data_IF_080009492858
#
_entry.id   IF_080009492858
#
_cell.length_a   1.000
_cell.length_b   1.000
_cell.length_c   1.000
_cell.angle_alpha   90.00
_cell.angle_beta   90.00
_cell.angle_gamma   90.00
#
_symmetry.space_group_name_H-M   'P 1'
#
loop_
_entity.id
_entity.type
_entity.pdbx_description
1 polymer ?
#
# COMPACT_ATOMS: atom_id res chain seq x y z
N UNK A 1 29.11 15.89 39.25
CA UNK A 1 28.01 15.59 39.73
C UNK A 1 27.65 14.48 38.65
N UNK A 2 27.05 13.44 39.37
CA UNK A 2 26.57 12.26 39.03
C UNK A 2 25.09 12.71 38.17
N UNK A 3 24.77 12.11 36.99
CA UNK A 3 23.30 12.51 36.28
C UNK A 3 22.36 11.50 37.49
N UNK A 4 21.82 11.92 37.82
CA UNK A 4 20.28 11.13 38.81
C UNK A 4 19.68 9.91 37.86
N UNK A 5 19.32 9.21 38.54
CA UNK A 5 18.42 8.44 37.88
C UNK A 5 17.12 8.48 36.75
N UNK A 6 16.24 9.72 37.63
CA UNK A 6 15.43 10.28 36.08
C UNK A 6 15.97 10.56 34.83
N UNK A 7 17.37 10.99 34.68
CA UNK A 7 17.68 11.23 33.80
C UNK A 7 17.85 9.99 32.64
N UNK A 8 18.58 8.73 33.19
CA UNK A 8 18.59 7.86 31.85
C UNK A 8 16.96 7.17 32.34
N UNK A 9 16.26 7.06 32.95
CA UNK A 9 14.74 6.51 32.59
C UNK A 9 13.83 7.32 31.69
N UNK A 10 14.49 8.36 31.68
CA UNK A 10 13.76 9.43 30.49
C UNK A 10 14.24 8.88 29.27
N UNK A 11 15.56 9.03 29.19
CA UNK A 11 16.40 8.75 28.03
C UNK A 11 15.96 6.97 27.14
N UNK A 12 15.66 6.37 28.40
CA UNK A 12 15.19 4.93 28.03
C UNK A 12 14.59 5.03 27.70
N UNK A 13 13.00 5.54 28.21
CA UNK A 13 11.47 5.70 27.40
C UNK A 13 11.50 6.63 26.48
N UNK A 14 12.23 7.10 26.16
CA UNK A 14 12.34 8.04 24.46
C UNK A 14 13.05 7.32 23.39
N UNK A 15 13.91 6.11 23.68
CA UNK A 15 14.54 5.24 23.11
C UNK A 15 13.52 4.32 22.55
N UNK A 16 12.57 3.70 22.98
CA UNK A 16 11.63 2.65 22.82
C UNK A 16 10.96 2.97 21.39
N UNK A 17 10.63 3.94 21.44
CA UNK A 17 9.16 4.00 20.07
C UNK A 17 9.99 4.29 18.90
N UNK A 18 11.49 4.54 19.15
CA UNK A 18 11.98 5.42 18.17
C UNK A 18 12.89 3.95 17.31
N UNK A 19 13.17 3.07 18.25
CA UNK A 19 14.37 1.70 17.73
C UNK A 19 12.65 0.64 17.32
N UNK A 20 11.50 0.49 17.93
CA UNK A 20 10.74 -0.16 17.04
C UNK A 20 9.93 0.53 15.96
N UNK A 21 10.07 1.88 15.71
CA UNK A 21 10.40 2.67 14.20
C UNK A 21 11.38 1.76 13.26
N UNK A 22 12.72 2.05 13.68
CA UNK A 22 13.41 2.03 13.26
C UNK A 22 13.36 0.27 12.51
N UNK A 23 12.84 -0.99 13.69
CA UNK A 23 12.89 -2.23 13.43
C UNK A 23 11.83 -2.05 12.50
N UNK A 24 10.62 -1.55 12.59
CA UNK A 24 9.71 -1.92 11.50
C UNK A 24 9.46 -1.15 10.07
N UNK A 25 10.64 0.08 9.98
CA UNK A 25 11.21 -0.04 8.68
C UNK A 25 12.58 -0.55 7.96
N UNK A 26 12.87 -1.18 8.96
CA UNK A 26 13.90 -2.53 8.48
C UNK A 26 13.48 -3.94 8.35
N UNK A 27 12.58 -4.19 8.59
CA UNK A 27 11.65 -4.94 8.28
C UNK A 27 10.86 -4.98 7.06
N UNK A 28 9.95 -3.59 6.37
CA UNK A 28 9.96 -3.20 5.44
C UNK A 28 10.71 -3.41 4.37
N UNK A 29 12.14 -2.66 4.71
CA UNK A 29 13.15 -2.56 3.82
C UNK A 29 13.63 -3.88 3.07
N UNK A 30 13.32 -4.68 4.13
CA UNK A 30 13.78 -6.42 3.75
C UNK A 30 12.54 -7.01 3.15
N UNK A 31 11.35 -6.83 3.50
CA UNK A 31 10.32 -7.22 2.21
C UNK A 31 9.98 -6.56 1.24
N UNK A 32 10.11 -5.11 1.25
CA UNK A 32 10.28 -4.54 -0.15
C UNK A 32 11.09 -4.87 -0.92
N UNK A 33 12.46 -5.32 -0.56
CA UNK A 33 13.57 -5.76 -1.55
C UNK A 33 13.35 -7.17 -2.47
N UNK A 34 12.46 -8.13 -1.83
CA UNK A 34 11.77 -9.17 -1.98
C UNK A 34 10.49 -8.76 -3.36
N UNK A 35 9.58 -7.58 -3.08
CA UNK A 35 8.60 -6.92 -3.94
C UNK A 35 9.18 -7.55 -5.49
N UNK A 36 9.92 -6.88 -6.09
CA UNK A 36 10.45 -7.67 -7.54
C UNK A 36 10.41 -8.59 -7.88
N UNK A 37 10.99 -9.49 -7.16
CA UNK A 37 10.82 -11.13 -7.51
C UNK A 37 9.91 -11.58 -7.42
N UNK A 38 8.94 -10.96 -6.54
CA UNK A 38 7.71 -11.92 -6.24
C UNK A 38 6.46 -11.25 -6.77
N UNK A 39 6.71 -10.39 -7.68
CA UNK A 39 5.52 -9.96 -8.42
C UNK A 39 6.17 -10.64 -10.02
N UNK A 40 7.97 -11.00 -10.21
CA UNK A 40 8.13 -11.70 -11.18
C UNK A 40 7.48 -12.94 -11.53
N UNK A 41 6.98 -13.37 -10.56
CA UNK A 41 5.81 -14.88 -10.51
C UNK A 41 4.61 -14.82 -10.85
N UNK A 42 3.79 -13.48 -10.88
CA UNK A 42 2.61 -13.40 -11.16
C UNK A 42 2.84 -12.42 -12.66
N UNK A 43 3.54 -11.91 -13.06
CA UNK A 43 4.25 -11.29 -14.25
C UNK A 43 4.00 -11.75 -15.55
N UNK A 44 4.85 -13.49 -15.11
CA UNK A 44 5.40 -14.08 -16.18
C UNK A 44 4.77 -14.84 -16.99
N UNK A 45 3.45 -14.52 -17.86
CA UNK A 45 2.73 -15.12 -19.24
C UNK A 45 3.73 -14.54 -20.33
N UNK A 46 3.27 -15.23 -21.35
CA UNK A 46 4.27 -15.38 -22.61
C UNK A 46 4.35 -14.06 -23.18
N UNK A 47 5.73 -13.51 -23.85
CA UNK A 47 6.16 -12.47 -24.60
C UNK A 47 5.25 -12.10 -25.69
N UNK A 48 4.09 -11.87 -25.87
CA UNK A 48 3.81 -11.82 -27.37
C UNK A 48 4.51 -10.35 -27.76
N UNK A 49 5.48 -10.42 -28.36
CA UNK A 49 5.67 -9.47 -29.77
C UNK A 49 6.27 -8.31 -29.17
N UNK A 50 7.97 -7.92 -29.58
CA UNK A 50 8.21 -6.55 -29.47
C UNK A 50 7.27 -5.54 -29.87
N UNK A 51 6.94 -4.75 -29.78
CA UNK A 51 6.61 -3.22 -30.76
C UNK A 51 7.69 -2.11 -31.03
N UNK A 52 8.08 -2.43 -32.42
CA UNK A 52 8.85 -1.00 -32.55
C UNK A 52 8.37 0.25 -32.04
N UNK A 53 9.08 0.78 -30.84
CA UNK A 53 8.90 1.83 -29.90
C UNK A 53 10.51 2.72 -29.77
N UNK A 54 11.25 2.23 -30.31
CA UNK A 54 12.96 2.84 -30.49
C UNK A 54 13.11 4.40 -30.18
N UNK A 55 12.31 4.80 -29.78
CA UNK A 55 12.66 6.28 -29.33
C UNK A 55 13.08 6.97 -28.37
N UNK A 56 12.64 6.15 -27.20
CA UNK A 56 13.07 6.05 -25.36
C UNK A 56 14.07 5.64 -25.20
N UNK A 57 14.27 4.67 -25.67
CA UNK A 57 15.85 3.53 -25.67
C UNK A 57 17.20 4.02 -25.41
N UNK A 58 17.51 5.48 -25.59
CA UNK A 58 18.75 6.06 -25.80
C UNK A 58 19.06 6.37 -24.62
N UNK A 59 18.57 6.61 -23.83
CA UNK A 59 18.72 7.37 -21.86
C UNK A 59 18.82 6.28 -20.79
N UNK A 60 18.33 5.08 -21.12
CA UNK A 60 17.96 3.80 -20.54
C UNK A 60 19.40 2.50 -20.62
N UNK A 61 19.97 2.99 -22.40
CA UNK A 61 21.22 2.35 -22.51
C UNK A 61 22.41 2.92 -21.98
N UNK A 62 22.46 3.45 -21.19
CA UNK A 62 24.07 3.78 -20.12
C UNK A 62 24.13 3.36 -18.85
N UNK A 63 23.05 2.52 -18.47
CA UNK A 63 22.89 1.87 -17.21
C UNK A 63 22.36 0.13 -17.72
N UNK A 64 23.59 -0.86 -17.10
CA UNK A 64 23.24 -2.05 -17.79
C UNK A 64 22.22 -2.64 -16.72
N UNK A 65 21.67 -3.29 -17.79
CA UNK A 65 20.32 -4.57 -16.92
C UNK A 65 19.99 -4.64 -15.78
N UNK A 66 21.60 -4.74 -14.95
CA UNK A 66 21.89 -5.06 -13.71
C UNK A 66 21.92 -3.95 -12.83
N UNK A 67 22.18 -2.62 -13.17
CA UNK A 67 21.76 -1.21 -12.53
C UNK A 67 19.82 -1.00 -12.35
N UNK A 68 19.34 -1.31 -13.60
CA UNK A 68 18.52 -1.03 -13.35
C UNK A 68 17.24 -2.28 -12.21
N UNK A 69 17.71 -3.23 -12.26
CA UNK A 69 17.46 -4.26 -11.38
C UNK A 69 17.83 -3.58 -9.94
N UNK A 70 18.68 -3.46 -9.79
CA UNK A 70 19.23 -2.85 -8.35
C UNK A 70 18.70 -1.65 -8.08
N UNK A 71 18.29 -0.44 -9.08
CA UNK A 71 17.53 0.67 -8.79
C UNK A 71 15.95 0.25 -8.40
N UNK A 72 15.34 -1.01 -9.23
CA UNK A 72 14.04 -1.16 -8.31
C UNK A 72 13.94 -1.99 -7.23
N UNK A 73 14.61 -2.86 -6.69
CA UNK A 73 14.99 -3.18 -5.64
C UNK A 73 15.18 -2.29 -4.54
N UNK A 74 16.20 -1.20 -4.31
CA UNK A 74 16.38 -0.20 -3.88
C UNK A 74 15.40 0.89 -3.51
N UNK A 75 14.22 1.05 -4.76
CA UNK A 75 13.12 1.71 -4.42
C UNK A 75 12.24 1.24 -4.01
N UNK A 76 11.88 -0.33 -3.75
CA UNK A 76 10.57 -1.01 -3.11
C UNK A 76 11.03 -1.09 -1.77
N UNK A 77 12.58 -1.64 -1.89
CA UNK A 77 12.71 -1.49 -0.19
C UNK A 77 12.47 0.12 0.58
N UNK A 78 12.90 1.14 0.20
CA UNK A 78 12.70 2.50 0.17
C UNK A 78 11.32 2.77 0.67
N UNK A 79 10.26 2.34 -0.44
CA UNK A 79 8.71 2.35 -0.06
C UNK A 79 8.34 1.63 0.98
N UNK A 80 8.74 0.65 0.86
CA UNK A 80 8.36 -0.60 2.12
C UNK A 80 8.99 0.10 3.29
N UNK A 81 9.94 0.24 3.46
CA UNK A 81 10.86 1.06 4.33
C UNK A 81 9.89 2.07 5.21
N UNK A 82 9.26 3.19 4.21
CA UNK A 82 8.45 4.03 4.49
C UNK A 82 7.07 3.90 4.94
N UNK A 83 6.62 2.92 4.35
CA UNK A 83 5.06 2.16 4.71
C UNK A 83 5.12 1.98 6.01
N UNK A 84 6.17 0.79 6.63
CA UNK A 84 6.39 0.32 7.73
C UNK A 84 6.46 1.51 8.89
N UNK A 85 7.36 2.36 8.69
CA UNK A 85 7.75 3.23 9.48
C UNK A 85 6.93 3.79 9.71
N UNK A 86 5.74 4.47 8.92
CA UNK A 86 4.90 4.63 9.02
C UNK A 86 3.80 4.60 9.52
N UNK A 87 3.66 3.16 9.67
CA UNK A 87 2.55 2.44 10.24
C UNK A 87 2.74 2.64 11.65
N UNK A 88 4.08 2.11 12.06
CA UNK A 88 4.46 2.14 13.42
C UNK A 88 4.39 3.36 14.07
N UNK A 89 4.38 4.72 13.70
CA UNK A 89 3.94 5.54 14.50
C UNK A 89 2.40 6.14 14.05
N UNK A 90 1.66 5.54 13.49
CA UNK A 90 0.37 5.79 12.64
C UNK A 90 -0.85 5.72 14.27
N UNK A 91 -1.35 7.33 14.11
CA UNK A 91 -2.17 7.41 15.15
C UNK A 91 -3.48 6.02 15.38
N UNK A 92 -3.90 5.77 16.35
CA UNK A 92 -5.07 5.22 16.40
C UNK A 92 -4.95 2.92 15.83
N UNK A 93 -3.97 3.27 15.65
CA UNK A 93 -3.46 1.36 14.78
C UNK A 93 -3.52 0.42 15.93
N UNK A 94 -2.55 1.00 17.28
CA UNK A 94 -2.51 0.18 18.50
C UNK A 94 -2.09 -1.13 18.11
N UNK A 95 -3.08 -2.10 18.74
CA UNK A 95 -3.12 -3.67 18.85
C UNK A 95 -3.27 -3.81 17.34
N UNK A 96 -3.89 -3.80 16.77
CA UNK A 96 -4.43 -3.60 15.07
C UNK A 96 -3.03 -3.96 14.40
N UNK A 97 -2.07 -2.47 13.93
CA UNK A 97 -0.58 -3.10 13.84
C UNK A 97 -0.20 -4.21 13.04
N UNK A 98 -0.51 -5.61 13.27
CA UNK A 98 -0.11 -6.30 12.53
C UNK A 98 -1.07 -6.57 11.79
N UNK A 99 -2.07 -6.73 11.68
CA UNK A 99 -3.24 -6.66 10.67
C UNK A 99 -2.79 -5.35 9.19
N UNK A 100 -2.67 -3.66 10.03
CA UNK A 100 -2.39 -3.08 8.63
C UNK A 100 -0.46 -3.69 8.24
N UNK A 101 0.65 -4.24 9.06
CA UNK A 101 1.50 -4.66 8.02
C UNK A 101 1.02 -5.65 7.54
N UNK A 102 0.44 -6.41 7.62
CA UNK A 102 0.03 -7.91 6.82
C UNK A 102 -0.37 -7.14 5.24
N UNK A 103 -1.39 -6.34 5.36
CA UNK A 103 -2.38 -5.40 4.21
C UNK A 103 -1.17 -5.03 3.48
N UNK A 104 -0.19 -3.99 4.31
CA UNK A 104 1.13 -3.70 3.34
C UNK A 104 1.82 -4.34 2.85
N UNK A 105 1.81 -5.37 3.47
CA UNK A 105 3.21 -6.12 2.83
C UNK A 105 2.59 -6.72 2.02
N UNK A 106 1.63 -7.54 1.65
CA UNK A 106 0.84 -8.23 0.39
C UNK A 106 0.84 -6.94 -0.94
N UNK A 107 0.42 -5.55 -0.20
CA UNK A 107 -0.22 -4.31 -0.74
C UNK A 107 0.79 -3.89 -2.05
N UNK A 108 2.42 -4.45 -1.45
CA UNK A 108 3.35 -3.49 -1.68
C UNK A 108 3.22 -4.56 -3.68
N UNK A 109 3.13 -5.88 -3.09
CA UNK A 109 3.48 -7.07 -4.10
C UNK A 109 2.03 -6.51 -5.14
N UNK A 110 0.74 -6.59 -4.66
CA UNK A 110 -0.35 -6.09 -5.42
C UNK A 110 0.18 -4.79 -6.51
N UNK A 111 0.68 -3.64 -6.11
CA UNK A 111 0.88 -2.78 -6.60
C UNK A 111 2.09 -2.74 -7.40
N UNK A 112 3.00 -3.65 -7.35
CA UNK A 112 4.26 -4.35 -8.44
C UNK A 112 3.60 -4.79 -9.60
N UNK A 113 2.43 -5.39 -9.23
CA UNK A 113 2.20 -6.70 -9.81
C UNK A 113 0.97 -5.39 -10.97
N UNK A 114 0.24 -4.65 -10.11
CA UNK A 114 -0.31 -3.88 -10.65
C UNK A 114 0.25 -2.48 -11.98
N UNK A 115 1.58 -2.05 -11.32
CA UNK A 115 2.31 -1.52 -12.26
C UNK A 115 2.77 -2.13 -13.85
N UNK A 116 2.75 -3.51 -13.61
CA UNK A 116 3.31 -3.93 -14.43
C UNK A 116 2.46 -4.72 -15.34
N UNK A 117 1.36 -5.06 -14.89
CA UNK A 117 0.44 -5.94 -15.73
C UNK A 117 -1.25 -5.37 -15.60
N UNK A 118 -1.21 -4.19 -14.47
CA UNK A 118 -3.03 -3.16 -14.69
C UNK A 118 -3.83 -4.54 -14.21
N UNK A 119 -3.49 -5.46 -13.65
CA UNK A 119 -4.20 -6.74 -13.08
C UNK A 119 -3.68 -6.92 -11.28
N UNK A 120 -4.86 -7.40 -10.82
CA UNK A 120 -4.74 -7.48 -8.99
C UNK A 120 -5.27 -9.18 -9.25
N UNK A 121 -4.05 -10.06 -8.65
CA UNK A 121 -3.98 -11.18 -8.67
C UNK A 121 -4.94 -11.34 -7.53
N UNK A 122 -6.40 -12.12 -7.72
CA UNK A 122 -7.49 -12.78 -6.66
C UNK A 122 -7.04 -13.13 -5.57
N UNK A 123 -5.77 -14.35 -5.54
CA UNK A 123 -5.15 -15.15 -4.20
C UNK A 123 -4.29 -13.82 -3.92
N UNK A 124 -3.99 -13.15 -3.99
CA UNK A 124 -3.28 -12.15 -2.88
C UNK A 124 -3.91 -10.73 -2.69
N UNK A 125 -4.92 -10.47 -2.94
CA UNK A 125 -6.38 -9.79 -2.61
C UNK A 125 -6.99 -10.62 -1.63
N UNK A 126 -7.02 -11.75 -1.58
CA UNK A 126 -7.77 -12.82 -0.41
C UNK A 126 -6.70 -13.02 0.57
N UNK A 127 -5.57 -13.08 0.23
CA UNK A 127 -3.98 -13.01 1.59
C UNK A 127 -3.84 -11.62 2.63
N UNK A 128 -4.35 -10.36 1.51
CA UNK A 128 -4.57 -9.37 2.30
C UNK A 128 -5.62 -9.01 3.27
N UNK A 129 -6.86 -9.58 2.57
CA UNK A 129 -7.85 -9.18 3.12
C UNK A 129 -7.89 -10.69 4.56
N UNK A 130 -7.44 -12.14 4.32
CA UNK A 130 -7.29 -12.83 5.66
C UNK A 130 -6.44 -12.22 7.01
N UNK A 131 -4.97 -11.30 6.42
CA UNK A 131 -3.94 -10.56 7.09
C UNK A 131 -5.15 -9.38 7.74
N UNK A 132 -6.09 -8.28 7.33
CA UNK A 132 -6.46 -7.89 7.76
C UNK A 132 -7.57 -8.57 8.87
N UNK A 133 -8.43 -9.27 8.61
CA UNK A 133 -8.90 -10.04 9.35
C UNK A 133 -8.98 -10.16 10.71
N UNK A 134 -7.66 -11.72 10.11
CA UNK A 134 -7.04 -12.13 11.46
C UNK A 134 -6.49 -11.15 12.60
N UNK A 135 -5.92 -10.06 12.06
CA UNK A 135 -5.00 -9.41 12.96
C UNK A 135 -6.08 -8.58 13.22
N UNK A 136 -7.20 -7.93 13.04
CA UNK A 136 -8.21 -6.91 13.55
C UNK A 136 -8.49 -7.95 14.62
N UNK A 137 -9.32 -9.33 14.50
CA UNK A 137 -9.99 -9.87 15.51
C UNK A 137 -9.33 -10.08 16.44
N UNK A 138 -8.07 -10.74 16.31
CA UNK A 138 -6.82 -10.50 17.40
C UNK A 138 -6.57 -9.54 17.92
N UNK A 139 -6.46 -8.22 17.36
CA UNK A 139 -6.48 -6.70 18.16
C UNK A 139 -7.85 -6.33 18.77
N UNK A 140 -9.05 -6.88 18.46
CA UNK A 140 -10.31 -6.92 19.49
C UNK A 140 -10.27 -7.57 20.87
N UNK A 141 -10.39 -8.57 20.31
CA UNK A 141 -10.03 -9.92 21.53
C UNK A 141 -9.59 -9.23 22.54
N UNK A 142 -7.89 -8.84 21.88
CA UNK A 142 -6.64 -8.47 22.91
C UNK A 142 -7.49 -7.30 23.55
N UNK A 143 -7.64 -6.35 23.36
CA UNK A 143 -8.55 -4.78 23.90
C UNK A 143 -9.92 -5.46 23.86
N UNK A 144 -10.39 -6.13 24.25
CA UNK A 144 -12.19 -6.52 24.78
C UNK A 144 -13.00 -5.73 24.09
N UNK A 145 -12.84 -5.17 22.52
CA UNK A 145 -13.65 -4.21 21.96
C UNK A 145 -14.14 -4.66 20.68
N UNK A 146 -14.29 -5.96 20.79
CA UNK A 146 -14.99 -6.58 19.88
C UNK A 146 -16.09 -5.74 18.81
N UNK A 147 -17.07 -4.36 19.56
CA UNK A 147 -17.49 -3.93 18.51
C UNK A 147 -16.81 -2.81 17.38
N UNK A 148 -15.86 -2.71 17.89
CA UNK A 148 -14.47 -2.38 16.56
C UNK A 148 -14.75 -3.39 15.42
N UNK A 149 -15.52 -4.27 15.37
CA UNK A 149 -15.30 -4.99 14.19
C UNK A 149 -16.47 -4.66 13.48
N UNK A 150 -17.48 -4.06 13.99
CA UNK A 150 -18.37 -3.81 12.80
C UNK A 150 -18.10 -2.67 12.14
N UNK A 151 -17.41 -1.72 12.71
CA UNK A 151 -17.06 -0.62 12.21
C UNK A 151 -16.21 -0.46 10.85
N UNK A 152 -14.89 -1.49 11.14
CA UNK A 152 -14.07 -2.62 9.86
C UNK A 152 -14.89 -3.33 8.73
N UNK A 153 -15.99 -4.02 9.34
CA UNK A 153 -17.31 -4.72 8.27
C UNK A 153 -17.91 -3.47 7.55
N UNK A 154 -18.12 -2.71 8.27
CA UNK A 154 -18.74 -1.53 7.46
C UNK A 154 -18.18 -1.01 6.34
N UNK A 155 -16.87 -0.61 6.91
CA UNK A 155 -15.72 0.76 5.95
C UNK A 155 -15.33 -0.71 4.95
N UNK A 156 -14.97 -1.86 4.91
CA UNK A 156 -15.12 -2.73 3.73
C UNK A 156 -16.32 -2.46 3.06
N UNK A 157 -17.72 -2.49 3.45
CA UNK A 157 -18.59 -2.69 2.74
C UNK A 157 -19.12 -1.36 2.01
N UNK A 158 -18.99 -0.35 2.53
CA UNK A 158 -18.89 1.28 2.04
C UNK A 158 -17.93 0.91 1.04
N UNK A 159 -16.53 0.86 1.48
CA UNK A 159 -15.22 1.22 0.42
C UNK A 159 -15.90 -0.30 -1.44
N UNK A 160 -16.46 -0.94 -0.82
CA UNK A 160 -16.89 -2.56 -2.27
C UNK A 160 -17.90 -2.17 -2.63
N UNK A 161 -18.94 -1.12 -1.76
CA UNK A 161 -20.27 -0.56 -2.67
C UNK A 161 -19.77 0.38 -3.37
N UNK A 162 -19.02 1.43 -2.92
CA UNK A 162 -18.49 2.84 -3.31
C UNK A 162 -17.82 2.40 -4.60
N UNK A 163 -16.76 1.50 -4.70
CA UNK A 163 -16.08 1.29 -6.17
C UNK A 163 -16.36 0.44 -7.14
N UNK A 164 -17.88 -0.52 -6.11
CA UNK A 164 -18.61 -1.12 -7.40
C UNK A 164 -19.49 -0.43 -8.16
N UNK A 165 -20.19 0.43 -7.83
CA UNK A 165 -20.86 1.65 -8.19
C UNK A 165 -19.38 2.61 -9.14
N UNK A 166 -18.92 3.08 -9.18
CA UNK A 166 -17.53 3.38 -9.65
C UNK A 166 -17.24 2.43 -10.74
N UNK A 167 -17.60 1.09 -10.84
CA UNK A 167 -16.67 0.54 -11.66
C UNK A 167 -18.22 -0.17 -12.95
N UNK A 168 -19.51 -0.17 -12.23
CA UNK A 168 -20.77 0.02 -12.69
C UNK A 168 -20.84 1.77 -13.78
N UNK A 169 -20.20 2.33 -13.30
CA UNK A 169 -20.80 3.38 -14.17
C UNK A 169 -20.30 3.38 -15.81
N UNK A 170 -21.17 3.79 -16.44
CA UNK A 170 -20.72 4.16 -17.85
C UNK A 170 -19.53 4.58 -18.36
N UNK A 171 -18.29 4.13 -18.81
CA UNK A 171 -17.26 4.33 -19.70
C UNK A 171 -16.19 4.47 -18.44
N UNK A 172 -16.07 3.56 -17.33
CA UNK A 172 -15.89 3.06 -16.74
C UNK A 172 -14.35 2.49 -16.33
N UNK A 173 -13.06 2.82 -16.11
CA UNK A 173 -12.02 2.06 -16.58
C UNK A 173 -11.45 1.17 -15.38
N UNK A 174 -12.73 0.86 -14.15
CA UNK A 174 -11.97 0.62 -13.01
C UNK A 174 -11.97 -0.58 -13.23
N UNK A 175 -11.10 -1.83 -12.31
CA UNK A 175 -11.30 -2.71 -12.58
C UNK A 175 -11.53 -3.60 -11.49
N UNK A 176 -12.39 -4.99 -11.51
CA UNK A 176 -12.68 -5.30 -10.10
C UNK A 176 -11.79 -6.21 -9.34
N UNK A 177 -10.98 -6.25 -9.80
CA UNK A 177 -9.20 -5.79 -8.94
C UNK A 177 -9.20 -5.12 -8.29
N UNK A 178 -9.57 -3.53 -8.09
CA UNK A 178 -9.66 -2.75 -7.53
C UNK A 178 -10.71 -2.15 -6.45
N UNK A 179 -12.26 -2.90 -7.05
CA UNK A 179 -12.84 -3.01 -5.68
C UNK A 179 -13.00 -3.85 -4.82
N UNK A 180 -12.37 -5.07 -5.21
CA UNK A 180 -11.98 -5.80 -3.76
C UNK A 180 -11.03 -5.59 -3.36
N UNK A 181 -9.49 -4.55 -3.58
CA UNK A 181 -8.58 -4.29 -3.36
C UNK A 181 -9.17 -2.88 -1.91
N UNK A 182 -10.10 -2.41 -2.39
CA UNK A 182 -11.16 -0.91 -1.31
C UNK A 182 -11.33 -1.98 -0.44
N UNK A 183 -12.20 -2.90 -0.72
CA UNK A 183 -12.96 -3.81 0.17
C UNK A 183 -11.91 -3.84 1.09
N UNK A 184 -10.59 -4.63 1.34
CA UNK A 184 -9.86 -4.89 2.02
C UNK A 184 -8.97 -3.59 2.85
N UNK A 185 -9.11 -2.81 2.07
CA UNK A 185 -8.16 -1.60 2.78
C UNK A 185 -9.24 -1.43 3.32
N UNK A 186 -11.16 -1.24 3.03
CA UNK A 186 -11.91 -1.03 4.04
C UNK A 186 -11.98 -1.09 5.46
N UNK A 187 -11.41 -2.24 5.76
CA UNK A 187 -11.07 -3.30 6.82
C UNK A 187 -10.40 -2.12 7.88
N UNK A 188 -8.94 -2.50 7.94
CA UNK A 188 -8.38 -1.18 8.60
C UNK A 188 -8.87 -0.10 8.69
N UNK A 189 -9.35 0.89 7.13
CA UNK A 189 -9.88 2.20 7.03
C UNK A 189 -10.87 2.43 8.24
N UNK A 190 -11.76 1.33 8.57
CA UNK A 190 -12.94 1.28 9.43
C UNK A 190 -12.53 1.05 10.63
N UNK A 191 -11.63 0.51 11.07
CA UNK A 191 -11.30 0.54 12.23
C UNK A 191 -10.40 1.80 12.87
N UNK A 192 -10.36 2.72 12.11
CA UNK A 192 -10.06 3.88 12.53
C UNK A 192 -11.11 4.97 13.04
N UNK A 193 -12.02 4.58 12.15
CA UNK A 193 -13.57 4.80 12.02
C UNK A 193 -13.44 6.06 11.12
N UNK A 194 -14.86 6.60 11.09
CA UNK A 194 -14.95 7.44 9.46
C UNK A 194 -14.25 8.33 8.88
N UNK A 195 -13.48 9.36 9.56
CA UNK A 195 -12.36 10.34 9.12
C UNK A 195 -11.56 9.60 8.33
N UNK A 196 -10.90 8.29 8.53
CA UNK A 196 -9.85 7.23 8.19
C UNK A 196 -10.41 6.98 6.83
N UNK A 197 -11.36 6.67 7.30
CA UNK A 197 -12.20 5.28 5.75
C UNK A 197 -12.48 7.10 4.85
N UNK A 198 -13.29 7.94 5.05
CA UNK A 198 -13.41 8.72 4.01
C UNK A 198 -12.38 9.34 3.46
N UNK A 199 -10.93 9.68 4.06
CA UNK A 199 -9.87 10.16 3.18
C UNK A 199 -9.58 8.95 3.11
N UNK A 200 -9.70 8.03 3.11
CA UNK A 200 -8.88 6.93 2.43
C UNK A 200 -9.77 6.32 1.58
N UNK A 201 -11.25 6.85 0.89
CA UNK A 201 -11.63 6.83 -0.41
C UNK A 201 -11.50 7.85 -1.20
N UNK A 202 -11.33 8.80 -0.66
CA UNK A 202 -11.21 10.03 -1.62
C UNK A 202 -9.65 10.07 -1.85
N UNK A 203 -8.57 10.23 -1.13
CA UNK A 203 -7.46 10.30 -1.31
C UNK A 203 -6.63 9.40 -2.56
N UNK A 204 -6.77 8.42 -2.94
CA UNK A 204 -6.66 7.84 -3.88
C UNK A 204 -6.54 8.46 -4.93
N UNK A 205 -7.92 8.75 -5.40
CA UNK A 205 -8.16 9.40 -6.84
C UNK A 205 -7.76 10.72 -7.09
N UNK A 206 -7.72 11.57 -5.71
CA UNK A 206 -6.42 12.56 -5.85
C UNK A 206 -5.00 12.26 -6.61
N UNK A 207 -4.98 11.12 -5.77
CA UNK A 207 -3.59 10.79 -5.92
C UNK A 207 -3.22 10.55 -7.30
N UNK A 208 -4.20 9.71 -7.95
CA UNK A 208 -4.06 8.95 -9.12
C UNK A 208 -4.32 10.04 -10.41
N UNK A 209 -5.50 11.23 -10.07
CA UNK A 209 -5.63 12.11 -10.90
C UNK A 209 -4.02 13.41 -11.31
N UNK A 210 -3.64 13.21 -9.80
CA UNK A 210 -2.20 14.10 -9.89
C UNK A 210 -1.05 13.48 -11.10
N UNK A 211 -1.25 12.28 -10.44
CA UNK A 211 -0.36 11.08 -11.58
C UNK A 211 -0.60 11.07 -12.95
N UNK A 212 -1.88 10.97 -13.09
CA UNK A 212 -2.29 10.81 -14.42
C UNK A 212 -2.13 12.42 -15.04
N UNK A 213 -2.31 13.37 -14.49
CA UNK A 213 -2.11 14.75 -14.64
C UNK A 213 -0.62 15.01 -15.17
N UNK A 214 0.48 14.70 -14.41
CA UNK A 214 1.50 14.59 -14.67
C UNK A 214 2.18 14.13 -15.43
N UNK A 215 1.96 12.88 -16.13
CA UNK A 215 2.46 11.78 -17.43
C UNK A 215 1.66 12.59 -18.45
N UNK A 216 0.60 13.20 -18.41
CA UNK A 216 0.03 13.95 -19.77
C UNK A 216 0.66 15.12 -19.96
N UNK A 217 1.01 16.05 -18.67
CA UNK A 217 1.83 16.82 -18.76
C UNK A 217 2.92 17.27 -19.57
N UNK A 218 4.10 15.98 -19.18
CA UNK A 218 5.09 15.08 -19.59
C UNK A 218 5.29 14.80 -20.82
N UNK A 219 3.88 14.33 -21.08
CA UNK A 219 3.54 13.89 -22.82
C UNK A 219 4.01 12.13 -22.42
N UNK A 220 4.01 11.88 -21.47
CA UNK A 220 4.38 10.02 -21.59
C UNK A 220 3.39 9.09 -22.00
N UNK A 221 2.12 9.91 -21.86
CA UNK A 221 1.09 9.10 -22.19
C UNK A 221 0.06 9.89 -22.60
N UNK A 222 -1.06 8.96 -24.05
CA UNK A 222 -2.38 10.03 -24.15
C UNK A 222 -3.48 9.56 -23.43
N UNK A 223 -4.70 10.49 -23.17
CA UNK A 223 -5.66 10.07 -22.72
C UNK A 223 -6.46 9.03 -22.59
N UNK A 224 -6.09 8.34 -23.18
CA UNK A 224 -7.00 6.96 -23.57
C UNK A 224 -6.14 5.55 -22.96
N UNK A 225 -5.10 6.28 -22.63
CA UNK A 225 -4.23 5.08 -22.30
C UNK A 225 -4.52 4.34 -20.43
N UNK A 226 -4.87 3.07 -20.26
CA UNK A 226 -5.47 2.85 -19.28
C UNK A 226 -3.56 2.21 -18.14
N UNK A 227 -4.26 3.56 -16.76
CA UNK A 227 -3.15 3.17 -15.99
C UNK A 227 -3.77 2.72 -14.37
N UNK A 228 -2.42 2.00 -13.25
CA UNK A 228 -2.85 1.05 -12.89
C UNK A 228 -2.95 2.14 -11.61
N UNK A 229 -4.48 1.69 -10.89
CA UNK A 229 -5.34 2.75 -9.85
C UNK A 229 -4.82 2.23 -8.55
N UNK A 230 -4.29 0.99 -8.70
CA UNK A 230 -3.88 0.33 -6.86
C UNK A 230 -2.84 0.71 -6.16
N UNK A 231 -1.66 1.57 -6.71
CA UNK A 231 -0.47 1.80 -6.39
C UNK A 231 -1.26 3.19 -4.99
N UNK A 232 -2.18 4.13 -6.24
CA UNK A 232 -2.91 4.85 -5.69
C UNK A 232 -3.82 4.68 -4.18
N UNK A 233 -4.55 3.30 -4.52
CA UNK A 233 -5.18 2.73 -3.41
C UNK A 233 -4.39 2.57 -1.95
N UNK A 234 -3.85 2.19 -2.01
CA UNK A 234 -2.72 1.77 -0.99
C UNK A 234 -2.02 3.14 -0.59
N UNK A 235 -1.19 4.15 -1.60
CA UNK A 235 -0.77 4.97 -0.95
C UNK A 235 -1.67 6.14 -0.23
N UNK A 236 -3.36 6.31 -0.39
CA UNK A 236 -4.20 6.55 0.04
C UNK A 236 -4.64 6.67 1.14
N UNK A 237 -4.83 5.16 1.10
CA UNK A 237 -4.97 4.43 2.40
C UNK A 237 -4.32 4.49 3.74
N UNK A 238 -2.46 4.59 3.06
CA UNK A 238 -1.90 4.44 4.07
C UNK A 238 -1.34 5.81 4.89
N UNK A 239 -1.63 6.94 3.80
CA UNK A 239 -1.75 8.59 4.12
C UNK A 239 -2.48 8.81 4.83
N UNK A 240 -4.01 7.87 4.51
CA UNK A 240 -5.09 8.21 5.57
C UNK A 240 -5.04 7.86 7.44
N UNK A 241 -4.66 6.67 6.69
CA UNK A 241 -3.97 5.67 8.27
C UNK A 241 -3.05 6.90 9.17
N UNK A 242 -2.08 7.88 8.59
CA UNK A 242 -1.24 8.73 9.12
C UNK A 242 -1.79 9.97 9.68
N UNK A 243 -2.93 10.31 9.41
CA UNK A 243 -3.81 11.42 9.65
C UNK A 243 -4.94 11.08 10.07
N UNK A 244 -5.06 9.68 10.64
CA UNK A 244 -6.49 9.39 11.45
C UNK A 244 -6.69 9.09 12.51
#
# INVERSE_FOLDING_TARGET
>A
MPAGPSTVAALALTSRPTAAVLVLALIGSVIGAFVPWLAGRFTAAPRLVPSRGALGARDAASAGPDAAARGRVVAWAAVAAAVFGGLGVAPGVGAALPAFLAVAAVGLVLAAVDLACLRLPDPLVGLAALGAVTGLVAAATFDGRLGRLFASLAGAGLSFTGYALLALLPGSRLGFGDVKLAAVLGLPLGWLGWPGLLTGLVLPHVLHGLAVLGLLAARRVRRDTPLPLGPALLAGAWLATLTA
#
